data_IF_601180178016
#
_entry.id   IF_601180178016
#
_cell.length_a   1.000
_cell.length_b   1.000
_cell.length_c   1.000
_cell.angle_alpha   90.00
_cell.angle_beta   90.00
_cell.angle_gamma   90.00
#
_symmetry.space_group_name_H-M   'P 1'
#
loop_
_entity.id
_entity.type
_entity.pdbx_description
1 polymer ?
#
# COMPACT_ATOMS: atom_id res chain seq x y z
N UNK A 1 -4.63 20.91 -5.20
CA UNK A 1 -4.52 19.67 -6.27
C UNK A 1 -3.35 18.42 -5.52
N UNK A 2 -4.24 16.91 -5.42
CA UNK A 2 -3.42 15.97 -5.37
C UNK A 2 -1.78 16.08 -6.33
N UNK A 3 -0.85 15.68 -5.64
CA UNK A 3 0.16 15.10 -6.25
C UNK A 3 0.40 13.92 -6.01
N UNK A 4 1.56 13.32 -6.72
CA UNK A 4 2.04 11.89 -6.51
C UNK A 4 2.36 11.52 -5.16
N UNK A 5 3.31 12.69 -4.47
CA UNK A 5 3.50 12.54 -2.86
C UNK A 5 2.30 12.33 -1.95
N UNK A 6 1.15 13.00 -2.70
CA UNK A 6 -0.07 12.48 -2.00
C UNK A 6 -0.24 11.57 -1.96
N UNK A 7 -0.21 10.73 -3.09
CA UNK A 7 -1.56 9.49 -3.73
C UNK A 7 -0.16 8.41 -2.91
N UNK A 8 1.20 8.45 -2.65
CA UNK A 8 2.02 7.56 -1.76
C UNK A 8 1.50 7.77 -0.63
N UNK A 9 1.30 9.12 0.11
CA UNK A 9 0.51 9.20 0.84
C UNK A 9 -0.43 8.16 1.43
N UNK A 10 -1.34 8.48 0.54
CA UNK A 10 -2.76 7.61 0.97
C UNK A 10 -2.47 6.22 0.61
N UNK A 11 -1.30 5.32 -0.28
CA UNK A 11 -1.29 4.44 -0.31
C UNK A 11 -0.48 4.07 1.05
N UNK A 12 0.55 4.50 1.75
CA UNK A 12 1.16 4.18 3.03
C UNK A 12 -0.02 4.05 3.74
N UNK A 13 -1.32 4.92 4.22
CA UNK A 13 -1.90 5.01 5.00
C UNK A 13 -3.28 3.87 5.20
N UNK A 14 -3.12 3.33 4.13
CA UNK A 14 -3.89 1.80 3.65
C UNK A 14 -3.40 0.85 3.85
N UNK A 15 -2.17 1.03 3.73
CA UNK A 15 -0.90 -0.59 4.44
C UNK A 15 -1.11 -0.27 5.62
N UNK A 16 -0.82 0.64 6.07
CA UNK A 16 -0.82 0.99 7.88
C UNK A 16 -2.19 0.03 8.03
N UNK A 17 -3.55 0.81 7.91
CA UNK A 17 -5.07 0.02 8.12
C UNK A 17 -5.05 -1.16 8.10
N UNK A 18 -4.38 -2.12 7.06
CA UNK A 18 -4.44 -3.15 6.52
C UNK A 18 -3.75 -4.05 7.09
N UNK A 19 -2.12 -3.44 7.59
CA UNK A 19 -1.60 -3.99 8.46
C UNK A 19 -1.91 -4.13 10.25
N UNK A 20 -2.78 -2.95 10.81
CA UNK A 20 -3.64 -2.49 11.61
C UNK A 20 -4.33 -3.72 12.13
N UNK A 21 -5.25 -3.69 11.47
CA UNK A 21 -6.42 -4.66 10.73
C UNK A 21 -5.93 -6.30 11.02
N UNK A 22 -5.09 -7.16 10.52
CA UNK A 22 -4.36 -8.03 11.11
C UNK A 22 -3.58 -8.63 12.04
N UNK A 23 -3.12 -7.23 12.36
CA UNK A 23 -2.52 -7.68 14.07
C UNK A 23 -3.16 -7.37 14.90
N UNK A 24 -4.82 -7.22 14.79
CA UNK A 24 -6.09 -6.73 16.00
C UNK A 24 -6.42 -7.94 15.60
N UNK A 25 -6.58 -9.15 14.74
CA UNK A 25 -7.42 -10.33 14.61
C UNK A 25 -8.19 -10.13 14.17
N UNK A 26 -8.60 -9.28 13.05
CA UNK A 26 -10.35 -8.61 12.25
C UNK A 26 -10.23 -9.52 11.41
N UNK A 27 -8.50 -10.57 10.94
CA UNK A 27 -8.83 -11.36 9.55
C UNK A 27 -9.96 -12.80 10.49
N UNK A 28 -11.16 -13.10 10.38
CA UNK A 28 -11.81 -14.20 10.88
C UNK A 28 -11.76 -15.19 10.46
N UNK A 29 -10.83 -15.49 9.10
CA UNK A 29 -11.20 -16.85 8.42
C UNK A 29 -9.75 -16.80 7.41
N UNK A 30 -9.20 -17.96 6.77
CA UNK A 30 -8.12 -17.48 6.32
C UNK A 30 -8.67 -16.80 4.75
N UNK A 31 -9.37 -16.76 3.93
CA UNK A 31 -9.80 -16.36 2.95
C UNK A 31 -10.15 -14.95 3.19
N UNK A 32 -10.30 -14.38 4.08
CA UNK A 32 -9.85 -13.04 4.09
C UNK A 32 -8.87 -12.46 4.64
N UNK A 33 -8.20 -13.27 5.41
CA UNK A 33 -6.69 -13.08 5.82
C UNK A 33 -6.05 -12.86 4.49
N UNK A 34 -6.25 -13.80 3.52
CA UNK A 34 -5.41 -14.12 2.43
C UNK A 34 -5.44 -12.52 1.50
N UNK A 35 -7.20 -12.07 1.41
CA UNK A 35 -7.89 -10.95 0.68
C UNK A 35 -6.61 -10.11 0.93
N UNK A 36 -6.80 -9.92 2.69
CA UNK A 36 -5.85 -8.80 3.64
C UNK A 36 -4.84 -8.28 2.81
N UNK A 37 -3.89 -9.54 2.73
CA UNK A 37 -2.57 -10.00 2.31
C UNK A 37 -2.15 -9.76 0.76
N UNK A 38 -3.20 -9.68 0.25
CA UNK A 38 -2.79 -9.65 -1.03
C UNK A 38 -2.94 -8.14 -1.64
N UNK A 39 -3.86 -7.53 -0.72
CA UNK A 39 -4.67 -6.17 -1.05
C UNK A 39 -3.29 -5.13 -0.79
N UNK A 40 -2.43 -5.89 0.58
CA UNK A 40 -1.43 -4.91 0.89
C UNK A 40 -0.21 -5.58 0.24
N UNK A 41 0.30 -6.33 -0.21
CA UNK A 41 1.03 -6.37 -0.98
C UNK A 41 0.74 -6.03 -2.89
N UNK A 42 -0.41 -5.76 -3.12
CA UNK A 42 -1.31 -4.97 -4.40
C UNK A 42 -0.55 -3.55 -4.39
N UNK A 43 -0.49 -3.03 -2.47
CA UNK A 43 -0.39 -1.40 -2.74
C UNK A 43 1.20 -1.33 -2.25
N UNK A 44 1.57 -2.64 -2.09
CA UNK A 44 3.54 -2.54 -1.95
C UNK A 44 3.88 -1.91 -3.19
N UNK A 45 3.24 -3.31 -4.33
CA UNK A 45 3.78 -3.30 -5.75
C UNK A 45 3.35 -1.66 -6.59
N UNK A 46 2.42 -1.15 -5.75
CA UNK A 46 2.12 0.22 -6.40
C UNK A 46 2.69 1.31 -5.85
N UNK A 47 3.49 1.04 -5.14
CA UNK A 47 4.19 2.15 -4.39
C UNK A 47 5.44 2.36 -4.69
N UNK A 48 5.65 1.01 -4.73
CA UNK A 48 7.37 0.69 -6.00
C UNK A 48 7.35 1.57 -7.55
N UNK A 49 6.42 0.85 -7.87
CA UNK A 49 6.26 1.38 -9.26
C UNK A 49 6.35 3.49 -9.10
N UNK A 50 5.37 4.01 -8.31
CA UNK A 50 5.88 5.07 -8.17
C UNK A 50 7.07 5.36 -7.34
N UNK A 51 7.81 5.20 -6.78
CA UNK A 51 9.11 5.73 -6.36
C UNK A 51 9.80 5.89 -7.25
N UNK A 52 9.77 4.10 -8.12
CA UNK A 52 10.30 4.65 -9.52
C UNK A 52 10.22 4.83 -10.60
N UNK A 53 8.91 5.83 -10.58
CA UNK A 53 8.85 6.66 -11.66
C UNK A 53 9.10 7.90 -10.83
N UNK A 54 9.15 8.53 -9.80
CA UNK A 54 9.59 9.53 -8.81
C UNK A 54 10.80 9.94 -9.38
N UNK A 55 11.72 8.82 -8.91
CA UNK A 55 13.56 8.46 -9.13
C UNK A 55 13.06 8.43 -10.65
N UNK A 56 13.11 8.10 -11.62
CA UNK A 56 13.30 8.56 -12.88
C UNK A 56 13.18 10.06 -13.01
N UNK A 57 12.35 10.92 -13.03
CA UNK A 57 12.25 11.83 -12.98
C UNK A 57 13.05 12.51 -12.31
N UNK A 58 14.01 12.53 -11.31
CA UNK A 58 15.04 13.42 -10.87
C UNK A 58 15.84 13.38 -11.28
N UNK A 59 16.25 11.88 -12.00
CA UNK A 59 17.45 11.45 -12.60
C UNK A 59 18.23 12.49 -13.33
N UNK A 60 16.70 13.05 -13.82
CA UNK A 60 16.78 13.83 -15.32
C UNK A 60 17.22 15.33 -14.85
#
# INVERSE_FOLDING_TARGET
MATISDLIGQIKVSQAEIASSLVQGNAQNWDIYQRLVGRYEGLKEALDILNNLMKEEDEQ
#
